data_IF_815117886636
#
_entry.id   IF_815117886636
#
_cell.length_a   1.000
_cell.length_b   1.000
_cell.length_c   1.000
_cell.angle_alpha   90.00
_cell.angle_beta   90.00
_cell.angle_gamma   90.00
#
_symmetry.space_group_name_H-M   'P 1'
#
loop_
_entity.id
_entity.type
_entity.pdbx_description
1 polymer ?
#
# COMPACT_ATOMS: atom_id res chain seq x y z
N UNK A 1 23.67 13.37 3.92
CA UNK A 1 22.34 12.64 3.33
C UNK A 1 21.61 11.92 4.73
N UNK A 2 22.55 11.18 5.50
CA UNK A 2 21.96 10.28 6.68
C UNK A 2 20.93 11.43 7.42
N UNK A 3 21.91 12.68 7.85
CA UNK A 3 21.08 13.22 9.09
C UNK A 3 19.43 13.77 8.96
N UNK A 4 19.67 14.12 7.44
CA UNK A 4 17.85 14.56 6.66
C UNK A 4 16.83 13.02 7.01
N UNK A 5 17.42 12.06 6.32
CA UNK A 5 16.67 10.87 6.62
C UNK A 5 15.88 10.62 8.34
N UNK A 6 17.10 10.94 9.30
CA UNK A 6 16.79 10.69 10.71
C UNK A 6 16.28 11.69 10.83
N UNK A 7 16.13 13.25 10.93
CA UNK A 7 15.24 14.17 10.81
C UNK A 7 13.86 13.72 10.58
N UNK A 8 13.30 13.13 9.45
CA UNK A 8 12.27 12.95 8.32
C UNK A 8 11.60 11.56 9.05
N UNK A 9 12.46 10.74 9.57
CA UNK A 9 12.12 9.39 10.19
C UNK A 9 11.45 9.75 11.48
N UNK A 10 12.32 10.80 12.13
CA UNK A 10 11.89 11.11 14.11
C UNK A 10 10.96 12.09 14.02
N UNK A 11 10.66 13.03 13.06
CA UNK A 11 9.15 13.75 12.55
C UNK A 11 7.93 13.11 12.52
N UNK A 12 8.57 11.43 11.81
CA UNK A 12 6.98 11.13 11.26
C UNK A 12 6.45 9.87 12.60
N UNK A 13 7.39 9.45 13.24
CA UNK A 13 7.49 8.89 14.50
C UNK A 13 6.77 9.83 15.65
N UNK A 14 6.99 10.91 15.68
CA UNK A 14 6.59 12.28 16.88
C UNK A 14 5.10 12.25 16.23
N UNK A 15 4.76 12.29 15.01
CA UNK A 15 3.01 12.08 14.41
C UNK A 15 2.37 10.66 14.79
N UNK A 16 3.10 9.68 14.77
CA UNK A 16 2.27 8.23 14.99
C UNK A 16 1.90 8.69 16.06
N UNK A 17 2.95 8.79 17.03
CA UNK A 17 2.20 8.91 18.82
C UNK A 17 1.47 10.19 18.85
N UNK A 18 1.64 11.03 18.31
CA UNK A 18 0.45 12.42 18.82
C UNK A 18 -1.08 11.47 17.75
N UNK A 19 -0.76 10.55 17.07
CA UNK A 19 -1.98 9.79 16.52
C UNK A 19 -2.37 9.09 17.59
N UNK A 20 -1.65 8.62 17.96
CA UNK A 20 -2.34 7.13 19.34
C UNK A 20 -2.68 7.98 20.51
N UNK A 21 -1.71 8.90 20.54
CA UNK A 21 -2.53 10.35 21.89
C UNK A 21 -4.10 10.41 21.71
N UNK A 22 -4.31 10.58 20.31
CA UNK A 22 -5.71 11.23 20.21
C UNK A 22 -6.38 9.79 20.64
N UNK A 23 -6.14 8.52 20.12
CA UNK A 23 -7.28 7.40 19.85
C UNK A 23 -7.64 7.63 21.76
N UNK A 24 -6.92 7.75 22.90
CA UNK A 24 -7.80 7.93 24.30
C UNK A 24 -7.47 6.29 25.19
N UNK A 25 -7.68 6.07 26.44
CA UNK A 25 -8.03 4.87 26.62
C UNK A 25 -6.83 3.92 26.69
N UNK A 26 -5.54 4.02 26.00
CA UNK A 26 -4.51 3.44 26.35
C UNK A 26 -4.56 2.27 24.82
N UNK A 27 -5.36 2.84 24.02
CA UNK A 27 -5.36 2.43 22.49
C UNK A 27 -4.16 2.59 21.88
N UNK A 28 -3.64 1.85 20.87
CA UNK A 28 -2.17 1.87 20.08
C UNK A 28 -2.49 2.35 18.61
N UNK A 29 -2.01 2.51 17.75
CA UNK A 29 -1.98 2.25 16.34
C UNK A 29 -0.91 1.33 16.04
N UNK A 30 -1.60 0.33 15.58
CA UNK A 30 -0.77 -0.71 15.38
C UNK A 30 -0.32 -1.33 14.44
N UNK A 31 -1.00 -0.86 13.32
CA UNK A 31 -0.77 -0.77 11.67
C UNK A 31 -1.22 0.30 10.63
N UNK A 32 -0.78 0.36 9.46
CA UNK A 32 -1.46 1.46 8.44
C UNK A 32 -1.69 0.35 7.43
N UNK A 33 -2.92 0.40 6.62
CA UNK A 33 -3.13 -0.19 5.64
C UNK A 33 -3.78 0.73 4.90
N UNK A 34 -2.57 0.04 3.49
CA UNK A 34 -2.37 1.50 2.17
C UNK A 34 -2.24 0.74 1.24
N UNK A 35 -3.07 1.29 -0.08
CA UNK A 35 -1.96 0.66 -1.23
C UNK A 35 -0.56 0.46 -1.60
N UNK A 36 -0.07 -0.71 -2.01
CA UNK A 36 1.29 -0.48 -2.49
C UNK A 36 1.33 0.01 -3.81
N UNK A 37 0.39 -0.62 -4.45
CA UNK A 37 1.00 0.22 -5.91
C UNK A 37 -0.32 0.98 -6.21
N UNK A 38 -0.48 1.54 -7.79
CA UNK A 38 -1.58 2.58 -8.24
C UNK A 38 -2.55 1.38 -8.66
N UNK A 39 -1.89 0.41 -9.16
CA UNK A 39 -2.62 -0.77 -10.14
C UNK A 39 -2.98 -2.14 -9.72
N UNK A 40 -3.44 -2.83 -10.13
CA UNK A 40 -3.47 -4.62 -9.88
C UNK A 40 -2.08 -4.86 -10.19
N UNK A 41 -1.58 -6.28 -9.80
CA UNK A 41 -0.28 -6.32 -10.48
C UNK A 41 0.63 -6.32 -11.85
N UNK A 42 1.61 -5.32 -12.08
CA UNK A 42 1.75 -4.66 -13.32
C UNK A 42 2.79 -5.91 -13.85
N UNK A 43 2.11 -5.32 -14.91
CA UNK A 43 3.05 -5.92 -16.34
C UNK A 43 3.91 -5.98 -16.63
N UNK A 44 4.88 -7.10 -17.01
CA UNK A 44 6.64 -7.06 -17.23
C UNK A 44 6.78 -5.17 -17.62
N UNK A 45 7.96 -5.18 -17.04
CA UNK A 45 8.53 -3.82 -17.29
C UNK A 45 7.79 -2.13 -17.15
N UNK A 46 6.72 -2.24 -16.66
CA UNK A 46 5.50 -1.67 -16.87
C UNK A 46 5.39 -0.50 -15.27
N UNK A 47 6.51 -1.05 -14.26
CA UNK A 47 6.18 -0.35 -13.31
C UNK A 47 7.17 1.13 -13.31
N UNK A 48 6.31 1.50 -12.83
CA UNK A 48 6.42 3.07 -12.86
C UNK A 48 6.22 3.97 -11.87
N UNK A 49 5.46 3.88 -10.94
CA UNK A 49 5.21 4.33 -9.73
C UNK A 49 5.63 3.59 -8.31
N UNK A 50 6.81 4.04 -7.54
CA UNK A 50 7.20 3.90 -6.54
C UNK A 50 6.74 4.75 -5.38
N UNK A 51 6.16 5.43 -5.31
CA UNK A 51 5.90 6.47 -4.13
C UNK A 51 5.32 5.91 -2.65
N UNK A 52 3.75 5.16 -3.14
CA UNK A 52 3.09 4.13 -2.08
C UNK A 52 4.21 3.69 -1.22
N UNK A 53 5.52 2.26 -1.96
CA UNK A 53 6.49 1.43 -1.38
C UNK A 53 7.84 2.60 -0.94
N UNK A 54 7.87 3.44 -1.71
CA UNK A 54 9.48 4.42 -1.15
C UNK A 54 9.34 5.11 0.03
N UNK A 55 8.35 5.29 0.72
CA UNK A 55 7.59 5.94 1.82
C UNK A 55 7.82 5.50 2.90
N UNK A 56 7.45 3.66 2.90
CA UNK A 56 8.00 2.81 3.99
C UNK A 56 9.49 2.68 3.96
N UNK A 57 10.07 1.99 2.41
CA UNK A 57 11.86 2.46 2.49
C UNK A 57 12.48 3.22 3.28
N UNK A 58 12.05 4.59 3.18
CA UNK A 58 12.56 5.84 3.39
C UNK A 58 12.35 5.62 5.11
N UNK A 59 11.27 5.60 5.69
CA UNK A 59 10.33 5.25 7.45
C UNK A 59 11.74 3.93 7.82
N UNK A 60 12.06 3.04 7.51
CA UNK A 60 12.78 2.06 7.75
C UNK A 60 11.82 1.10 8.27
N UNK A 61 10.46 1.00 7.69
CA UNK A 61 8.90 0.42 8.73
C UNK A 61 9.34 -0.59 7.95
N UNK A 62 8.63 -1.94 8.85
CA UNK A 62 7.88 -3.13 8.65
C UNK A 62 6.86 -3.25 7.51
N UNK A 63 6.59 -3.89 6.41
CA UNK A 63 5.56 -4.10 5.53
C UNK A 63 5.24 -5.32 5.46
N UNK A 64 4.03 -5.77 5.55
CA UNK A 64 3.76 -7.14 4.88
C UNK A 64 2.57 -6.97 3.92
N UNK A 65 2.59 -7.71 2.44
CA UNK A 65 1.76 -7.41 1.41
C UNK A 65 0.83 -8.75 1.58
N UNK A 66 -0.62 -8.30 1.44
CA UNK A 66 -1.72 -8.66 1.39
C UNK A 66 -2.49 -8.75 0.37
N UNK A 67 -2.78 -10.22 -0.62
CA UNK A 67 -3.50 -9.87 -1.82
C UNK A 67 -5.14 -9.36 -1.00
N UNK A 68 -5.87 -9.18 -1.60
CA UNK A 68 -7.12 -8.58 -1.25
C UNK A 68 -8.37 -9.03 -2.14
N UNK A 69 -7.84 -8.52 -3.63
CA UNK A 69 -8.88 -9.52 -4.59
C UNK A 69 -8.16 -9.47 -5.83
N UNK A 70 -9.08 -10.12 -6.66
CA UNK A 70 -8.46 -9.88 -8.21
C UNK A 70 -8.92 -8.16 -9.46
N UNK A 71 -8.34 -8.54 -10.57
CA UNK A 71 -8.78 -7.51 -11.15
C UNK A 71 -10.18 -8.19 -11.77
N UNK A 72 -11.24 -7.12 -12.21
CA UNK A 72 -12.34 -7.71 -13.36
C UNK A 72 -12.63 -6.76 -14.37
N UNK A 73 -12.56 -7.15 -15.58
CA UNK A 73 -12.29 -6.41 -16.74
C UNK A 73 -13.92 -5.62 -16.86
N UNK A 74 -14.92 -6.63 -16.43
CA UNK A 74 -16.31 -6.00 -16.38
C UNK A 74 -16.61 -5.15 -15.57
N UNK A 75 -15.83 -5.25 -13.87
CA UNK A 75 -15.97 -4.04 -13.28
C UNK A 75 -15.02 -2.88 -13.23
N UNK A 76 -13.88 -3.33 -13.52
CA UNK A 76 -12.90 -2.68 -13.12
C UNK A 76 -12.76 -1.69 -14.47
N UNK A 77 -13.70 -0.99 -14.98
CA UNK A 77 -13.14 -0.67 -16.42
C UNK A 77 -12.32 0.68 -16.48
N UNK A 78 -11.70 1.28 -17.66
CA UNK A 78 -11.42 2.62 -17.58
C UNK A 78 -11.95 3.51 -17.57
N UNK A 79 -11.55 4.60 -16.84
CA UNK A 79 -12.08 5.48 -16.37
C UNK A 79 -12.78 6.73 -17.27
N UNK A 80 -13.82 6.94 -17.88
CA UNK A 80 -14.14 7.94 -18.88
C UNK A 80 -14.24 9.40 -18.56
N UNK A 81 -13.41 10.44 -19.19
CA UNK A 81 -13.48 11.73 -18.59
C UNK A 81 -12.35 11.83 -17.77
N UNK A 82 -11.54 10.82 -17.46
CA UNK A 82 -10.67 11.22 -16.11
C UNK A 82 -9.42 12.44 -16.53
N UNK A 83 -9.56 13.24 -15.70
CA UNK A 83 -8.66 14.53 -16.16
C UNK A 83 -7.12 13.91 -14.70
N UNK A 84 -5.93 13.64 -15.47
CA UNK A 84 -4.58 13.17 -14.77
C UNK A 84 -4.26 14.71 -14.40
N UNK A 85 -3.62 13.97 -12.83
CA UNK A 85 -3.29 14.99 -12.26
C UNK A 85 -2.14 15.65 -12.49
N UNK A 86 -1.15 14.96 -13.48
CA UNK A 86 0.63 15.16 -13.84
C UNK A 86 0.80 14.46 -14.75
N UNK A 87 1.40 14.54 -15.62
CA UNK A 87 2.50 13.30 -16.39
C UNK A 87 2.27 11.91 -16.29
N UNK A 88 3.02 11.76 -15.20
CA UNK A 88 2.62 10.12 -14.31
C UNK A 88 1.89 9.55 -14.36
N UNK A 89 0.51 10.67 -13.81
CA UNK A 89 -0.81 9.77 -13.36
C UNK A 89 -1.31 9.41 -14.81
N UNK A 90 -1.03 10.83 -15.75
CA UNK A 90 -1.08 10.40 -17.16
C UNK A 90 -0.76 9.14 -17.75
N UNK A 91 0.74 8.76 -17.79
CA UNK A 91 0.78 7.78 -18.17
C UNK A 91 0.66 6.69 -17.03
N UNK A 92 -0.10 6.14 -16.65
CA UNK A 92 -0.52 5.38 -15.60
C UNK A 92 -1.54 5.56 -15.75
N UNK A 93 -2.19 6.13 -16.22
CA UNK A 93 -3.86 5.58 -16.69
C UNK A 93 -4.02 5.52 -18.09
N UNK A 94 -3.08 5.70 -18.91
CA UNK A 94 -2.87 5.46 -19.95
C UNK A 94 -2.82 3.84 -20.35
N UNK A 95 -1.55 3.44 -19.09
CA UNK A 95 -1.26 1.49 -19.45
C UNK A 95 -1.89 0.80 -18.71
N UNK A 96 -3.27 1.59 -18.28
CA UNK A 96 -4.01 1.07 -17.87
C UNK A 96 -5.09 0.33 -18.76
N UNK A 97 -5.03 -0.67 -18.67
CA UNK A 97 -5.52 -2.27 -20.21
C UNK A 97 -6.54 -3.45 -19.43
N UNK A 98 -7.81 -2.77 -18.87
CA UNK A 98 -8.78 -4.14 -18.15
C UNK A 98 -8.59 -5.07 -18.57
N UNK A 99 -8.97 -5.86 -19.85
CA UNK A 99 -8.53 -6.77 -20.28
C UNK A 99 -7.09 -7.50 -19.62
N UNK A 100 -5.85 -6.74 -20.38
CA UNK A 100 -4.29 -7.06 -19.79
C UNK A 100 -4.64 -7.32 -18.26
N UNK A 101 -5.26 -6.79 -18.07
CA UNK A 101 -5.27 -6.87 -16.11
C UNK A 101 -5.95 -8.16 -15.38
N UNK A 102 -7.09 -8.32 -16.11
CA UNK A 102 -8.10 -9.21 -16.07
C UNK A 102 -7.21 -10.61 -15.05
N UNK A 103 -7.78 -11.03 -13.84
CA UNK A 103 -7.54 -11.98 -12.79
C UNK A 103 -5.97 -11.23 -12.72
N UNK A 104 -5.73 -9.85 -12.29
CA UNK A 104 -4.90 -10.07 -11.65
C UNK A 104 -4.47 -9.59 -10.29
N UNK A 105 -3.57 -9.84 -9.62
CA UNK A 105 -4.42 -9.71 -7.55
C UNK A 105 -3.45 -8.65 -7.54
N UNK A 106 -4.36 -7.82 -6.61
CA UNK A 106 -4.71 -6.77 -6.00
C UNK A 106 -4.26 -6.26 -4.80
N UNK A 107 -3.18 -6.11 -4.36
CA UNK A 107 -2.89 -6.08 -2.91
C UNK A 107 -2.87 -5.06 -2.42
N UNK A 108 -2.89 -5.06 -0.71
CA UNK A 108 -2.62 -3.72 0.41
C UNK A 108 -1.69 -4.28 0.87
N UNK A 109 -0.62 -3.29 1.73
CA UNK A 109 0.70 -3.35 2.61
C UNK A 109 0.21 -3.01 3.88
N UNK A 110 0.37 -3.91 4.79
CA UNK A 110 -0.01 -3.40 6.03
C UNK A 110 1.49 -3.18 6.42
N UNK A 111 1.35 -1.62 6.99
CA UNK A 111 2.52 -0.83 7.52
C UNK A 111 2.93 -0.92 9.10
N UNK A 112 3.59 -1.18 9.94
CA UNK A 112 3.87 -1.53 10.98
C UNK A 112 5.16 -0.64 11.21
N UNK A 113 5.28 -0.14 12.21
CA UNK A 113 6.84 0.56 12.82
C UNK A 113 8.19 -0.30 12.56
N UNK A 114 9.12 0.20 12.86
CA UNK A 114 10.42 -0.81 12.84
C UNK A 114 10.43 -1.59 13.55
N UNK A 115 11.54 -2.78 13.14
CA UNK A 115 11.44 -4.03 14.10
C UNK A 115 10.65 -3.97 14.73
N UNK A 116 8.61 -4.06 14.20
CA UNK A 116 7.88 -4.88 14.61
C UNK A 116 7.14 -6.31 13.05
N UNK A 117 7.85 -7.02 12.99
CA UNK A 117 7.80 -7.79 12.08
C UNK A 117 7.01 -9.00 12.56
N UNK A 118 6.89 -9.44 13.70
CA UNK A 118 5.87 -10.66 14.05
C UNK A 118 4.41 -9.97 14.43
N UNK A 119 4.49 -8.47 14.50
CA UNK A 119 3.00 -7.64 14.52
C UNK A 119 2.67 -7.44 13.47
N UNK A 120 3.34 -6.84 12.96
CA UNK A 120 3.19 -6.66 11.51
C UNK A 120 2.44 -7.62 10.60
N UNK A 121 3.04 -8.99 10.75
CA UNK A 121 2.50 -10.44 9.87
C UNK A 121 1.57 -10.85 10.71
N UNK A 122 1.04 -10.87 12.05
CA UNK A 122 0.13 -11.69 12.74
C UNK A 122 -1.18 -10.72 12.26
N UNK A 123 -0.97 -9.06 12.21
CA UNK A 123 -2.05 -8.56 11.14
C UNK A 123 -2.50 -8.73 10.24
N UNK A 124 -1.14 -8.96 9.27
CA UNK A 124 -1.68 -8.82 8.25
C UNK A 124 -2.22 -10.70 7.87
N UNK A 125 -1.49 -11.74 8.32
CA UNK A 125 -2.94 -12.65 8.32
C UNK A 125 -4.26 -12.67 9.08
N UNK A 126 -4.52 -11.67 10.20
CA UNK A 126 -5.94 -11.35 10.29
C UNK A 126 -6.21 -10.68 9.34
N UNK A 127 -5.92 -9.71 8.72
CA UNK A 127 -7.13 -9.06 7.36
C UNK A 127 -6.53 -10.19 6.12
N UNK A 128 -5.76 -10.71 6.26
CA UNK A 128 -5.91 -11.92 4.69
C UNK A 128 -7.23 -13.36 5.34
N UNK A 129 -7.18 -13.35 6.51
CA UNK A 129 -8.30 -14.15 7.31
C UNK A 129 -9.64 -13.76 7.11
N UNK A 130 -9.89 -12.37 7.48
CA UNK A 130 -11.44 -11.81 7.10
C UNK A 130 -11.73 -11.55 6.19
N UNK A 131 -10.42 -11.26 4.73
CA UNK A 131 -11.20 -11.13 3.00
C UNK A 131 -11.19 -12.87 2.71
N UNK A 132 -11.24 -13.84 3.40
CA UNK A 132 -12.03 -15.01 2.92
C UNK A 132 -10.48 -15.49 2.68
N UNK A 133 -9.40 -15.26 2.60
CA UNK A 133 -8.17 -15.90 1.65
C UNK A 133 -8.51 -16.40 0.65
N UNK A 134 -8.69 -14.85 -0.41
CA UNK A 134 -9.10 -14.75 -1.56
C UNK A 134 -7.65 -15.20 -2.57
N UNK A 135 -6.77 -16.05 -2.03
CA UNK A 135 -5.55 -16.39 -2.62
C UNK A 135 -5.40 -17.99 -2.01
N UNK A 136 -6.49 -18.87 -2.50
CA UNK A 136 -6.57 -20.25 -2.06
C UNK A 136 -6.96 -20.69 -3.45
N UNK A 137 -5.82 -20.73 -4.19
CA UNK A 137 -5.62 -21.83 -4.98
C UNK A 137 -4.23 -21.38 -6.41
#
# INVERSE_FOLDING_TARGET
MHLKKWAFQSEYLTQWREAEARLGDGQTLDAIIAPITPSAAVRHNRFRYYGYASAVNLLDFTSAVVPVTFADQEVDKKKEGYSPLNDMDAEIQEEYDPEAYHGAPVAVQVIGRRLSEEKTLAIAEEVGRLLGNVVTT
#
